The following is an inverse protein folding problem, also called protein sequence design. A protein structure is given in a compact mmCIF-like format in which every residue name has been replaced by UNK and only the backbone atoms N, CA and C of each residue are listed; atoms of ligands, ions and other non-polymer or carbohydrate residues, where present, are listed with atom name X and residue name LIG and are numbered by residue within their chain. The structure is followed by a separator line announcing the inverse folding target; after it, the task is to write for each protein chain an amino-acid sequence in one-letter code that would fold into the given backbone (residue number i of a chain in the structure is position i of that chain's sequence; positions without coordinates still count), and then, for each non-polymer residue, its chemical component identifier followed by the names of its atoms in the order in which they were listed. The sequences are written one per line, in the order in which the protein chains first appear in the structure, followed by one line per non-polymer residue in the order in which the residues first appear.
data_IF_227986091381
#
_entry.id   IF_227986091381
#
_cell.length_a   1.000
_cell.length_b   1.000
_cell.length_c   1.000
_cell.angle_alpha   90.00
_cell.angle_beta   90.00
_cell.angle_gamma   90.00
#
_symmetry.space_group_name_H-M   'P 1'
#
loop_
_entity.id
_entity.type
_entity.pdbx_description
1 polymer ?
#
# COMPACT_ATOMS: atom_id res chain seq x y z
N UNK A 1 26.00 -14.46 -8.40
CA UNK A 1 25.66 -15.32 -7.16
C UNK A 1 24.67 -15.51 -7.10
N UNK A 2 23.81 -16.52 -6.86
CA UNK A 2 22.39 -17.00 -6.98
C UNK A 2 21.63 -16.53 -5.30
N UNK A 3 20.64 -15.60 -5.72
CA UNK A 3 20.04 -15.17 -4.14
C UNK A 3 18.86 -16.43 -4.06
N UNK A 4 19.45 -17.37 -4.56
CA UNK A 4 17.64 -18.59 -4.09
C UNK A 4 18.66 -18.84 -2.45
N UNK A 5 17.59 -18.86 -1.75
CA UNK A 5 17.68 -19.91 -0.48
C UNK A 5 18.36 -21.05 -0.51
N UNK A 6 18.11 -22.31 -1.55
CA UNK A 6 18.83 -23.18 -1.54
C UNK A 6 20.32 -22.81 -1.56
N UNK A 7 21.04 -22.08 -2.21
CA UNK A 7 22.23 -21.83 -2.39
C UNK A 7 23.36 -22.11 -1.37
N UNK A 8 22.63 -21.53 0.00
CA UNK A 8 23.59 -21.54 1.16
C UNK A 8 22.60 -22.52 2.83
N UNK A 9 21.88 -22.68 2.12
CA UNK A 9 21.31 -24.38 3.37
C UNK A 9 22.27 -24.98 3.70
N UNK A 10 22.67 -25.36 4.86
CA UNK A 10 23.54 -26.18 5.22
C UNK A 10 25.12 -25.72 5.53
N UNK A 11 25.35 -25.08 4.87
CA UNK A 11 26.78 -24.44 4.68
C UNK A 11 26.95 -23.58 6.32
N UNK A 12 28.08 -23.63 6.51
CA UNK A 12 28.19 -23.10 7.68
C UNK A 12 29.40 -21.75 7.28
N UNK A 13 29.08 -20.38 7.24
CA UNK A 13 29.77 -19.14 7.17
C UNK A 13 30.05 -17.72 8.58
N UNK A 14 31.43 -17.47 8.30
CA UNK A 14 32.23 -16.34 8.78
C UNK A 14 32.03 -14.98 8.57
N UNK A 15 31.69 -15.33 7.58
CA UNK A 15 31.14 -13.80 6.88
C UNK A 15 30.22 -14.02 5.80
N UNK A 16 29.19 -13.43 5.76
CA UNK A 16 27.83 -13.22 4.49
C UNK A 16 27.92 -11.81 3.98
N UNK A 17 28.42 -11.49 2.62
CA UNK A 17 28.07 -10.26 1.99
C UNK A 17 27.14 -10.36 1.06
N UNK A 18 25.84 -9.46 1.16
CA UNK A 18 24.64 -9.59 0.17
C UNK A 18 25.34 -7.94 -0.34
N UNK A 19 25.40 -8.19 -1.92
CA UNK A 19 25.85 -6.90 -2.64
C UNK A 19 23.80 -6.83 -3.46
N UNK A 20 24.05 -5.16 -3.93
CA UNK A 20 22.57 -5.21 -4.12
C UNK A 20 21.22 -5.86 -3.91
N UNK A 21 21.17 -5.72 -2.18
CA UNK A 21 20.11 -6.11 -2.04
C UNK A 21 18.98 -5.83 -1.92
N UNK A 22 18.92 -4.38 -1.72
CA UNK A 22 17.16 -3.66 -2.61
C UNK A 22 16.80 -3.77 -3.67
N UNK A 23 17.57 -4.66 -4.40
CA UNK A 23 17.06 -5.00 -5.70
C UNK A 23 16.71 -6.52 -6.16
N UNK A 24 16.70 -7.42 -4.92
CA UNK A 24 16.03 -8.41 -4.77
C UNK A 24 14.56 -8.30 -4.57
N UNK A 25 14.08 -9.24 -4.73
CA UNK A 25 12.13 -9.66 -4.96
C UNK A 25 11.88 -9.54 -3.45
N UNK A 26 10.89 -9.02 -2.83
CA UNK A 26 10.82 -9.03 -1.62
C UNK A 26 10.74 -10.36 -1.06
N UNK A 27 9.36 -11.31 -2.44
CA UNK A 27 9.43 -12.40 -1.67
C UNK A 27 10.78 -13.65 -1.30
N UNK A 28 11.86 -13.58 -1.93
CA UNK A 28 13.26 -14.23 -2.17
C UNK A 28 13.81 -13.65 -1.38
N UNK A 29 13.86 -12.27 -0.76
CA UNK A 29 14.98 -11.60 0.40
C UNK A 29 14.05 -12.07 1.38
N UNK A 30 12.80 -12.24 2.04
CA UNK A 30 11.98 -13.23 3.27
C UNK A 30 12.47 -14.55 3.29
N UNK A 31 12.13 -15.12 2.15
CA UNK A 31 12.85 -16.64 1.84
C UNK A 31 13.89 -17.01 2.40
N UNK A 32 15.39 -15.94 2.15
CA UNK A 32 16.47 -15.96 2.09
C UNK A 32 16.65 -16.01 3.82
N UNK A 33 16.14 -14.72 3.99
CA UNK A 33 16.34 -14.57 5.81
C UNK A 33 16.12 -15.64 6.81
N UNK A 34 14.58 -15.96 6.86
CA UNK A 34 14.23 -17.20 6.97
C UNK A 34 15.39 -18.59 7.09
N UNK A 35 15.67 -18.57 5.72
CA UNK A 35 16.27 -20.12 5.43
C UNK A 35 18.09 -19.85 6.13
N UNK A 36 18.48 -18.82 6.17
CA UNK A 36 19.67 -18.21 6.30
C UNK A 36 20.08 -18.35 7.77
N UNK A 37 18.71 -17.26 8.45
CA UNK A 37 19.37 -16.81 9.76
C UNK A 37 19.56 -17.79 10.92
N UNK A 38 18.97 -18.94 10.73
CA UNK A 38 19.27 -19.89 11.55
C UNK A 38 20.41 -20.82 11.50
N UNK A 39 21.21 -20.92 10.55
CA UNK A 39 22.68 -21.05 9.94
C UNK A 39 23.59 -19.71 10.39
N UNK A 40 23.48 -18.55 10.31
CA UNK A 40 24.32 -17.30 10.77
C UNK A 40 23.96 -17.20 12.48
N UNK A 41 22.67 -17.79 13.65
CA UNK A 41 22.88 -17.64 14.47
C UNK A 41 23.31 -18.97 15.20
N UNK A 42 23.58 -19.64 14.73
CA UNK A 42 24.44 -21.33 15.53
C UNK A 42 26.02 -20.47 15.62
N UNK A 43 26.57 -19.62 14.79
CA UNK A 43 27.70 -19.12 14.60
C UNK A 43 28.39 -17.76 15.98
N UNK A 44 29.14 -18.48 16.55
CA UNK A 44 29.47 -17.19 17.72
C UNK A 44 30.37 -15.87 16.88
N UNK A 45 30.53 -15.85 15.98
CA UNK A 45 31.12 -14.74 14.96
C UNK A 45 30.90 -14.36 13.60
N UNK A 46 29.90 -15.24 13.16
CA UNK A 46 29.42 -14.59 11.76
C UNK A 46 28.84 -13.13 11.79
N UNK A 47 29.46 -12.90 10.55
CA UNK A 47 29.32 -11.18 9.96
C UNK A 47 28.43 -11.04 9.02
N UNK A 48 27.70 -10.48 8.85
CA UNK A 48 26.38 -10.11 7.78
C UNK A 48 26.80 -8.76 7.57
N UNK A 49 27.21 -8.34 6.22
CA UNK A 49 27.37 -7.58 5.72
C UNK A 49 26.19 -6.86 4.45
N UNK A 50 25.29 -5.82 4.83
CA UNK A 50 24.47 -6.42 3.53
C UNK A 50 25.13 -4.41 3.08
N UNK A 51 24.68 -3.97 1.35
CA UNK A 51 25.22 -3.32 0.83
C UNK A 51 23.98 -2.84 -0.41
N UNK A 52 23.76 -2.10 -0.74
CA UNK A 52 22.83 -1.71 -1.74
C UNK A 52 22.59 -0.11 -1.90
N UNK A 53 22.05 0.42 -2.79
CA UNK A 53 21.50 1.58 -2.90
C UNK A 53 19.94 1.45 -3.01
N UNK A 54 19.33 2.53 -2.33
CA UNK A 54 18.47 2.31 -2.09
C UNK A 54 17.20 2.18 -3.38
N UNK A 55 15.99 1.47 -3.00
CA UNK A 55 14.96 1.02 -3.93
C UNK A 55 13.14 1.15 -3.21
N UNK A 56 12.85 2.03 -3.26
CA UNK A 56 11.53 2.61 -2.44
C UNK A 56 12.07 1.50 -1.43
N UNK A 57 10.47 1.97 -0.75
CA UNK A 57 10.22 1.55 0.84
C UNK A 57 9.70 -0.31 0.65
N UNK A 58 11.09 -0.94 0.38
CA UNK A 58 11.10 -2.56 0.80
C UNK A 58 11.57 -3.14 1.69
N UNK A 59 12.01 -4.40 1.76
CA UNK A 59 12.58 -5.34 2.92
C UNK A 59 13.92 -4.09 3.46
N UNK A 60 14.43 -3.67 2.35
CA UNK A 60 16.25 -3.22 2.76
C UNK A 60 15.80 -2.24 3.55
N UNK A 61 14.65 -1.19 2.85
CA UNK A 61 14.39 0.35 4.01
C UNK A 61 13.94 -0.27 5.57
N UNK A 62 13.25 -1.30 5.36
CA UNK A 62 12.65 -1.59 6.84
C UNK A 62 13.93 -1.94 7.67
N UNK A 63 15.05 -2.58 7.17
CA UNK A 63 15.99 -3.32 7.84
C UNK A 63 16.86 -1.97 7.91
N UNK A 64 16.90 -1.39 7.28
CA UNK A 64 17.57 0.07 7.77
C UNK A 64 17.15 1.01 8.65
N UNK A 65 15.46 1.11 8.34
CA UNK A 65 14.92 1.93 9.42
C UNK A 65 14.88 1.28 11.31
N UNK A 66 14.70 -0.37 10.93
CA UNK A 66 14.55 -1.20 12.11
C UNK A 66 15.92 -0.24 12.86
N UNK A 67 16.86 -0.80 11.89
CA UNK A 67 18.47 -0.13 12.56
C UNK A 67 18.54 0.72 12.96
N UNK A 68 18.53 1.69 12.41
CA UNK A 68 18.14 3.13 12.82
C UNK A 68 17.55 3.72 13.93
N UNK A 69 16.37 2.69 14.12
CA UNK A 69 15.44 3.41 15.46
C UNK A 69 16.43 1.80 16.23
N UNK A 70 17.17 1.78 16.46
CA UNK A 70 17.68 0.85 17.55
C UNK A 70 17.10 -0.64 17.94
N UNK A 71 16.24 -0.76 16.54
CA UNK A 71 15.08 -2.28 16.94
C UNK A 71 15.90 -3.53 16.49
N UNK A 72 17.11 -3.48 15.90
CA UNK A 72 17.89 -4.23 15.28
C UNK A 72 19.28 -4.22 15.68
N UNK A 73 20.33 -5.25 15.52
CA UNK A 73 21.79 -5.17 15.85
C UNK A 73 22.96 -4.69 14.68
N UNK A 74 21.84 -4.63 13.11
CA UNK A 74 22.67 -3.76 12.72
C UNK A 74 22.79 -2.74 12.79
N UNK A 75 24.43 -2.10 12.10
CA UNK A 75 25.03 -0.71 12.51
C UNK A 75 24.40 -0.16 10.64
N UNK A 76 23.79 1.22 10.49
CA UNK A 76 23.23 1.82 9.17
C UNK A 76 24.64 2.73 9.29
N UNK A 77 24.86 2.49 8.09
CA UNK A 77 25.96 3.21 7.60
C UNK A 77 26.00 3.82 5.59
N UNK A 78 25.47 5.32 6.03
CA UNK A 78 25.58 5.72 4.79
C UNK A 78 26.40 6.53 4.34
N UNK A 79 27.01 6.76 2.77
CA UNK A 79 28.02 6.93 2.44
C UNK A 79 27.09 8.26 1.32
N UNK A 80 27.29 9.46 1.55
CA UNK A 80 26.68 10.37 1.16
C UNK A 80 28.32 10.71 -0.18
N UNK A 81 26.94 10.99 -1.65
CA UNK A 81 28.25 11.41 -2.73
C UNK A 81 29.47 12.29 -2.10
N UNK A 82 28.92 13.51 -1.23
CA UNK A 82 30.00 14.43 -1.21
C UNK A 82 30.75 14.07 -0.10
N UNK A 83 31.24 12.78 0.49
CA UNK A 83 32.12 11.81 1.47
C UNK A 83 33.56 11.54 0.32
N UNK A 84 33.00 11.39 -0.64
CA UNK A 84 33.66 10.28 -1.64
C UNK A 84 34.87 11.27 -2.57
N UNK A 85 35.91 11.18 -1.87
CA UNK A 85 36.91 11.94 -2.81
C UNK A 85 36.48 12.18 -4.51
N UNK A 86 36.87 13.53 -4.81
CA UNK A 86 37.20 14.06 -6.13
C UNK A 86 35.59 14.29 -6.67
N UNK A 87 34.73 14.53 -5.43
CA UNK A 87 33.08 14.51 -6.24
C UNK A 87 32.44 15.98 -5.47
N UNK A 88 32.69 16.74 -6.31
CA UNK A 88 32.41 18.08 -6.45
C UNK A 88 31.13 18.97 -6.73
N UNK A 89 30.88 20.04 -6.69
CA UNK A 89 29.20 20.29 -7.15
C UNK A 89 29.29 20.22 -8.72
N UNK A 90 30.20 20.47 -9.43
CA UNK A 90 30.50 20.24 -10.76
C UNK A 90 30.09 18.87 -11.82
N UNK A 91 30.67 17.95 -10.34
CA UNK A 91 30.49 16.77 -11.06
C UNK A 91 29.14 16.28 -10.73
N UNK A 92 28.40 16.25 -9.53
CA UNK A 92 26.83 16.57 -9.05
C UNK A 92 25.78 17.32 -10.39
N UNK A 93 25.57 17.89 -11.13
CA UNK A 93 25.62 18.60 -12.21
C UNK A 93 25.70 18.38 -13.52
N UNK A 94 26.97 17.56 -13.69
CA UNK A 94 27.17 16.96 -15.04
C UNK A 94 26.53 15.62 -14.88
N UNK A 95 26.38 14.23 -13.76
CA UNK A 95 26.12 12.98 -13.39
C UNK A 95 24.53 13.79 -13.36
N UNK A 96 24.01 14.98 -12.89
CA UNK A 96 22.21 15.06 -12.98
C UNK A 96 22.27 15.05 -14.32
N UNK A 97 23.05 15.95 -15.16
CA UNK A 97 22.48 16.19 -16.82
C UNK A 97 22.31 14.93 -17.84
N UNK A 98 23.32 13.92 -16.80
CA UNK A 98 23.91 12.43 -17.57
C UNK A 98 22.73 11.64 -17.44
N UNK A 99 22.10 11.61 -16.06
CA UNK A 99 21.13 10.74 -15.63
C UNK A 99 19.52 11.39 -15.50
N UNK A 100 19.27 11.33 -14.29
CA UNK A 100 18.31 12.43 -13.85
C UNK A 100 18.19 13.23 -12.02
N UNK A 101 17.71 13.96 -12.06
CA UNK A 101 17.52 14.33 -10.34
C UNK A 101 17.29 13.27 -9.48
N UNK A 102 16.33 12.71 -9.73
CA UNK A 102 15.53 11.55 -9.02
C UNK A 102 16.70 10.71 -9.04
N UNK A 103 17.19 9.90 -9.96
CA UNK A 103 18.17 8.79 -10.00
C UNK A 103 19.67 8.80 -9.31
N UNK A 104 19.81 10.65 -9.30
CA UNK A 104 21.03 10.78 -8.58
C UNK A 104 20.80 10.61 -6.93
N UNK A 105 19.81 11.35 -6.50
CA UNK A 105 18.87 11.55 -5.29
C UNK A 105 18.91 9.89 -4.75
N UNK A 106 18.55 8.73 -5.61
CA UNK A 106 18.63 7.49 -4.90
C UNK A 106 20.18 6.76 -5.20
N UNK A 107 20.74 7.07 -5.83
CA UNK A 107 22.19 6.46 -6.21
C UNK A 107 23.22 7.13 -5.23
N UNK A 108 23.42 8.18 -4.86
CA UNK A 108 24.45 8.96 -4.81
C UNK A 108 24.01 9.92 -3.40
N UNK A 109 22.63 10.14 -3.10
CA UNK A 109 22.38 11.03 -2.16
C UNK A 109 21.47 9.88 -0.97
N UNK A 110 21.84 8.73 -1.57
CA UNK A 110 20.97 7.77 -0.45
C UNK A 110 19.72 7.55 0.10
N UNK A 111 18.68 8.84 -1.08
CA UNK A 111 17.11 9.00 -0.61
C UNK A 111 16.22 7.75 -1.04
N UNK A 112 15.99 6.80 0.08
CA UNK A 112 14.67 5.27 -0.42
C UNK A 112 13.29 6.89 -0.92
N UNK A 113 13.83 6.73 -2.47
CA UNK A 113 12.65 7.16 -3.23
C UNK A 113 11.92 6.29 -3.89
N UNK A 114 10.39 6.54 -3.97
CA UNK A 114 9.38 5.64 -4.87
C UNK A 114 10.06 5.96 -6.25
N UNK A 115 9.37 4.69 -7.35
CA UNK A 115 10.22 4.93 -8.42
C UNK A 115 9.40 6.09 -9.06
N UNK A 116 9.59 5.96 -10.38
CA UNK A 116 9.09 7.57 -11.20
C UNK A 116 7.46 7.17 -11.83
N UNK A 117 6.99 8.31 -11.82
CA UNK A 117 5.37 8.07 -12.40
C UNK A 117 4.99 7.46 -11.28
N UNK A 118 4.85 7.55 -9.84
CA UNK A 118 4.42 6.33 -8.78
C UNK A 118 2.42 7.62 -9.21
N UNK A 119 1.40 6.49 -8.95
CA UNK A 119 0.23 6.93 -8.55
C UNK A 119 0.11 7.93 -7.43
N UNK A 120 1.04 7.72 -6.77
CA UNK A 120 1.03 9.14 -5.42
C UNK A 120 2.16 9.38 -5.61
N UNK A 121 2.11 11.16 -5.35
CA UNK A 121 3.05 11.77 -5.72
C UNK A 121 4.28 11.68 -4.21
N UNK A 122 5.32 11.34 -4.52
CA UNK A 122 6.52 11.29 -4.13
C UNK A 122 7.12 12.08 -2.62
N UNK A 123 6.22 13.43 -2.41
CA UNK A 123 6.45 14.07 -1.29
C UNK A 123 4.83 13.43 -0.62
N UNK A 124 3.73 13.14 -0.75
CA UNK A 124 2.65 12.19 -0.03
C UNK A 124 3.50 10.95 0.56
N UNK A 125 4.23 10.32 -0.42
CA UNK A 125 4.49 8.80 0.24
C UNK A 125 5.56 9.03 0.81
N UNK A 126 6.39 10.30 0.72
CA UNK A 126 7.43 9.82 1.99
C UNK A 126 7.14 10.66 3.62
N UNK A 127 5.75 11.42 3.33
CA UNK A 127 5.28 11.51 4.62
C UNK A 127 4.12 10.10 5.89
N UNK A 128 4.42 9.37 4.84
CA UNK A 128 3.87 8.39 5.08
C UNK A 128 4.27 7.60 6.55
N UNK A 129 3.95 7.54 7.70
CA UNK A 129 4.62 6.70 8.43
C UNK A 129 4.48 4.94 8.60
N UNK A 130 4.75 4.43 8.95
CA UNK A 130 4.58 3.02 9.30
C UNK A 130 4.50 2.78 10.43
N UNK A 131 3.92 1.92 10.74
CA UNK A 131 4.39 1.03 12.65
C UNK A 131 3.70 -0.20 12.31
N UNK A 132 4.54 -0.81 13.40
CA UNK A 132 4.30 -2.10 13.36
C UNK A 132 2.81 -3.31 13.61
N UNK A 133 2.60 -4.13 13.77
CA UNK A 133 1.09 -4.43 13.78
C UNK A 133 1.28 -4.86 15.67
N UNK A 134 -0.07 -4.77 16.11
CA UNK A 134 -0.02 -5.30 16.94
C UNK A 134 -0.04 -7.08 17.56
N UNK A 135 -0.67 -7.31 16.22
CA UNK A 135 -0.63 -8.92 15.66
C UNK A 135 -0.19 -8.66 14.81
N UNK A 136 0.96 -9.89 14.76
CA UNK A 136 1.10 -10.66 13.22
C UNK A 136 1.35 -11.59 13.49
N UNK A 137 -0.06 -13.37 12.71
CA UNK A 137 0.54 -14.38 12.46
C UNK A 137 0.11 -14.80 11.00
N UNK A 138 1.33 -15.63 10.34
CA UNK A 138 0.98 -16.27 8.90
C UNK A 138 0.48 -15.89 8.17
N UNK A 139 0.94 -14.46 7.90
CA UNK A 139 0.37 -13.59 7.00
C UNK A 139 -0.72 -12.40 7.26
N UNK A 140 -1.59 -12.71 8.30
CA UNK A 140 -2.39 -11.66 8.98
C UNK A 140 -1.81 -10.75 9.76
N UNK A 141 -1.89 -9.49 9.46
CA UNK A 141 -1.07 -8.57 10.45
C UNK A 141 -2.32 -7.64 10.64
N UNK A 142 -1.91 -6.99 12.40
CA UNK A 142 -3.44 -6.27 12.72
C UNK A 142 -2.85 -5.35 13.35
N UNK A 143 -3.71 -4.21 13.15
CA UNK A 143 -3.08 -2.46 13.30
C UNK A 143 -3.97 -1.77 14.65
N UNK A 144 -5.01 -2.40 14.56
CA UNK A 144 -6.50 -2.15 15.47
C UNK A 144 -7.30 -3.16 15.17
N UNK A 145 -7.36 -3.31 16.92
CA UNK A 145 -8.89 -4.16 17.09
C UNK A 145 -10.23 -3.96 16.57
N UNK A 146 -11.12 -4.61 16.52
CA UNK A 146 -12.24 -4.38 16.20
C UNK A 146 -13.39 -3.62 17.21
N UNK A 147 -14.21 -2.36 17.10
CA UNK A 147 -14.74 -1.84 18.09
C UNK A 147 -16.32 -1.96 17.79
N UNK A 148 -17.28 -2.33 18.52
CA UNK A 148 -18.47 -2.11 18.73
C UNK A 148 -18.53 -1.12 17.66
N UNK A 149 -19.98 -1.13 17.15
CA UNK A 149 -20.78 -0.45 15.97
C UNK A 149 -19.62 0.22 14.95
N UNK A 150 -19.03 -0.15 15.00
CA UNK A 150 -17.46 -0.03 13.87
C UNK A 150 -18.34 -0.35 12.93
N UNK A 151 -18.48 -0.23 11.61
CA UNK A 151 -18.52 -0.48 9.86
C UNK A 151 -17.11 -1.00 9.20
N UNK A 152 -16.94 -2.30 8.76
CA UNK A 152 -15.32 -2.66 8.36
C UNK A 152 -16.10 -3.10 6.58
N UNK A 153 -15.02 -2.51 5.63
CA UNK A 153 -15.10 -3.35 4.62
C UNK A 153 -13.92 -3.93 4.43
N UNK A 154 -14.21 -5.11 3.82
CA UNK A 154 -12.87 -6.22 3.48
C UNK A 154 -12.80 -5.92 1.69
N UNK A 155 -11.59 -5.78 1.07
CA UNK A 155 -11.20 -5.69 -0.22
C UNK A 155 -10.41 -7.08 -0.16
N UNK A 156 -10.36 -7.65 -1.48
CA UNK A 156 -9.75 -8.97 -1.60
C UNK A 156 -9.42 -8.96 -2.95
N UNK A 157 -8.04 -9.03 -2.95
CA UNK A 157 -7.30 -9.49 -4.60
C UNK A 157 -6.66 -11.27 -4.18
N UNK A 158 -7.03 -11.79 -5.67
CA UNK A 158 -7.10 -13.61 -5.27
C UNK A 158 -6.05 -13.99 -6.55
N UNK A 159 -4.65 -14.58 -5.93
CA UNK A 159 -3.57 -14.98 -6.65
C UNK A 159 -4.05 -16.88 -6.41
N UNK A 160 -2.98 -17.61 -7.22
CA UNK A 160 -3.30 -19.01 -7.57
C UNK A 160 -2.46 -19.77 -6.47
N UNK A 161 -1.60 -18.96 -5.49
CA UNK A 161 -1.29 -19.33 -4.41
C UNK A 161 0.31 -20.26 -4.67
N UNK A 162 0.94 -19.96 -6.44
CA UNK A 162 1.83 -20.85 -6.65
C UNK A 162 3.36 -20.37 -6.17
N UNK A 163 3.23 -19.04 -5.53
CA UNK A 163 4.82 -18.65 -5.00
C UNK A 163 4.76 -17.24 -5.52
N UNK A 164 4.21 -16.88 -6.63
CA UNK A 164 4.51 -15.33 -7.21
C UNK A 164 3.80 -14.33 -6.84
N UNK A 165 2.74 -14.27 -7.45
CA UNK A 165 1.32 -13.34 -6.92
C UNK A 165 1.12 -13.58 -5.62
N UNK A 166 0.51 -12.48 -4.72
CA UNK A 166 -0.19 -12.91 -3.18
C UNK A 166 -1.83 -13.33 -3.41
N UNK A 167 -2.45 -13.71 -2.73
CA UNK A 167 -3.98 -14.00 -2.25
C UNK A 167 -3.42 -12.72 -1.03
N UNK A 168 -4.37 -11.32 -1.38
CA UNK A 168 -4.17 -10.61 -0.34
C UNK A 168 -5.74 -9.57 -0.14
N UNK A 169 -5.82 -9.40 1.25
CA UNK A 169 -6.78 -8.08 1.48
C UNK A 169 -6.46 -7.34 2.49
N UNK A 170 -7.25 -6.34 2.40
CA UNK A 170 -7.20 -5.42 3.55
C UNK A 170 -8.63 -5.07 4.14
N UNK A 171 -8.41 -4.96 5.41
CA UNK A 171 -9.35 -4.40 6.25
C UNK A 171 -9.75 -3.52 6.63
N UNK A 172 -10.57 -2.31 6.00
CA UNK A 172 -10.64 -0.87 6.20
C UNK A 172 -12.20 -0.44 7.45
N UNK A 173 -11.85 0.21 8.40
CA UNK A 173 -12.76 0.92 9.22
C UNK A 173 -13.38 2.09 8.44
N UNK A 174 -14.38 2.14 8.27
CA UNK A 174 -15.39 2.48 7.04
C UNK A 174 -16.34 4.01 7.65
N UNK A 175 -16.17 3.77 9.07
CA UNK A 175 -17.09 4.64 10.58
C UNK A 175 -16.82 5.78 10.08
N UNK A 176 -16.36 6.38 9.96
CA UNK A 176 -15.95 8.30 10.00
C UNK A 176 -14.94 8.32 9.13
N UNK A 177 -14.51 9.59 8.49
CA UNK A 177 -13.45 9.94 8.19
C UNK A 177 -12.40 10.18 9.07
N UNK A 178 -10.71 10.45 8.61
CA UNK A 178 -10.62 9.26 7.70
C UNK A 178 -10.90 7.97 7.75
N UNK A 179 -11.07 7.25 6.95
CA UNK A 179 -11.21 5.56 7.03
C UNK A 179 -9.65 5.06 7.52
N UNK A 180 -9.84 3.94 8.26
CA UNK A 180 -8.49 3.43 8.87
C UNK A 180 -8.31 1.99 8.09
N UNK A 181 -6.79 1.69 7.45
CA UNK A 181 -7.05 0.17 7.70
C UNK A 181 -6.53 -0.31 8.82
N UNK A 182 -7.08 -1.20 9.31
CA UNK A 182 -7.25 -1.58 10.31
C UNK A 182 -6.48 -3.03 10.40
N UNK A 183 -6.05 -3.93 9.56
CA UNK A 183 -5.74 -5.12 9.16
C UNK A 183 -5.90 -5.60 7.64
N UNK A 184 -4.41 -6.38 7.45
CA UNK A 184 -4.35 -6.69 6.15
C UNK A 184 -3.91 -8.18 6.28
N UNK A 185 -3.83 -9.06 5.26
CA UNK A 185 -3.49 -10.61 4.93
C UNK A 185 -2.69 -10.31 3.83
N UNK A 186 -1.63 -11.14 3.66
CA UNK A 186 -0.81 -11.12 2.76
C UNK A 186 0.31 -13.05 2.30
N UNK A 187 -0.70 -13.73 1.74
CA UNK A 187 0.09 -14.84 1.56
C UNK A 187 0.41 -15.46 -0.23
N UNK A 188 1.74 -15.86 -0.67
CA UNK A 188 1.79 -16.14 -1.80
C UNK A 188 1.25 -17.54 -2.42
N UNK A 189 1.23 -18.31 -1.05
CA UNK A 189 1.35 -19.84 -1.04
C UNK A 189 0.25 -20.18 -0.53
N UNK A 190 -1.05 -19.56 -0.24
CA UNK A 190 -2.18 -20.22 -0.14
C UNK A 190 -3.12 -20.46 -1.22
N UNK A 191 -3.44 -21.64 -0.79
CA UNK A 191 -4.58 -22.51 -1.92
C UNK A 191 -5.96 -21.65 -2.20
N UNK A 192 -6.41 -21.31 -3.35
CA UNK A 192 -7.86 -20.59 -3.38
C UNK A 192 -9.21 -21.08 -2.61
N UNK A 193 -8.61 -22.31 -2.49
CA UNK A 193 -9.70 -23.08 -1.60
C UNK A 193 -10.08 -22.85 -0.25
N UNK A 194 -8.32 -22.82 0.73
CA UNK A 194 -8.57 -22.31 1.86
C UNK A 194 -8.58 -20.65 2.18
N UNK A 195 -7.99 -19.57 1.19
CA UNK A 195 -8.41 -18.56 1.33
C UNK A 195 -10.05 -17.97 1.93
N UNK A 196 -10.90 -18.65 1.17
CA UNK A 196 -12.12 -18.18 2.00
C UNK A 196 -12.75 -17.84 3.30
N UNK A 197 -11.85 -19.11 3.71
CA UNK A 197 -11.93 -19.34 5.50
C UNK A 197 -11.26 -18.20 6.14
N UNK A 198 -10.20 -17.69 5.70
CA UNK A 198 -9.17 -16.78 6.74
C UNK A 198 -10.20 -15.61 6.09
N UNK A 199 -10.75 -15.29 5.42
CA UNK A 199 -11.77 -13.72 5.10
C UNK A 199 -12.60 -14.09 5.68
N UNK A 200 -13.52 -15.68 5.98
CA UNK A 200 -14.54 -15.14 6.62
C UNK A 200 -14.24 -15.13 7.92
N UNK A 201 -13.07 -15.83 8.71
CA UNK A 201 -12.92 -15.79 9.94
C UNK A 201 -12.51 -14.56 10.03
N UNK A 202 -11.71 -13.05 9.63
CA UNK A 202 -11.19 -12.66 10.22
C UNK A 202 -12.23 -11.25 9.97
N UNK A 203 -12.85 -11.57 8.69
CA UNK A 203 -14.47 -10.56 8.50
C UNK A 203 -15.05 -10.70 9.51
N UNK A 204 -15.91 -11.98 10.23
CA UNK A 204 -16.43 -12.10 11.38
C UNK A 204 -16.08 -11.35 12.30
N UNK A 205 -15.03 -11.44 12.71
CA UNK A 205 -14.08 -10.74 13.98
C UNK A 205 -13.87 -8.92 13.68
N UNK A 206 -14.34 -8.75 12.69
CA UNK A 206 -14.76 -7.16 12.60
C UNK A 206 -15.76 -7.28 11.85
N UNK A 207 -17.43 -7.18 13.07
CA UNK A 207 -18.48 -7.00 12.59
C UNK A 207 -18.98 -7.33 11.87
N UNK A 208 -18.70 -8.31 11.31
CA UNK A 208 -19.34 -9.17 9.76
C UNK A 208 -18.75 -7.79 8.67
N UNK A 209 -17.59 -7.48 8.24
CA UNK A 209 -16.86 -7.01 7.10
C UNK A 209 -17.82 -6.83 6.01
N UNK A 210 -18.03 -5.92 5.29
CA UNK A 210 -18.33 -6.25 4.17
C UNK A 210 -17.43 -6.62 2.91
N UNK A 211 -17.60 -7.81 2.14
CA UNK A 211 -16.65 -7.66 1.86
C UNK A 211 -16.90 -7.82 -0.16
N UNK A 212 -15.61 -7.32 -0.27
CA UNK A 212 -15.53 -6.87 -2.14
C UNK A 212 -14.68 -7.61 -2.62
N UNK A 213 -14.55 -9.16 -2.75
CA UNK A 213 -13.77 -9.73 -3.94
C UNK A 213 -13.63 -9.46 -4.78
N UNK A 214 -12.30 -9.67 -6.18
CA UNK A 214 -12.00 -9.80 -7.08
C UNK A 214 -12.40 -10.76 -7.73
N UNK A 215 -13.37 -10.57 -8.95
CA UNK A 215 -13.62 -11.96 -9.33
C UNK A 215 -12.89 -12.79 -10.70
N UNK A 216 -11.91 -11.94 -10.69
CA UNK A 216 -10.74 -12.67 -12.13
C UNK A 216 -9.97 -13.97 -12.13
N UNK A 217 -9.85 -14.61 -12.76
CA UNK A 217 -9.35 -15.80 -12.84
C UNK A 217 -10.07 -16.55 -11.74
N UNK A 218 -8.94 -17.05 -10.73
CA UNK A 218 -9.51 -17.41 -9.55
C UNK A 218 -10.25 -17.23 -8.32
N UNK A 219 -10.09 -15.85 -8.23
CA UNK A 219 -11.20 -15.26 -7.77
C UNK A 219 -12.88 -15.01 -7.49
N UNK A 220 -13.18 -15.42 -8.52
CA UNK A 220 -14.64 -16.25 -8.74
C UNK A 220 -15.05 -17.36 -7.92
N UNK A 221 -14.09 -18.50 -7.62
CA UNK A 221 -14.20 -19.96 -7.00
C UNK A 221 -14.17 -19.09 -5.55
N UNK A 222 -12.94 -18.06 -5.00
CA UNK A 222 -13.09 -17.85 -3.93
C UNK A 222 -14.36 -17.29 -2.90
N UNK A 223 -14.94 -16.34 -3.84
CA UNK A 223 -16.31 -15.63 -3.77
C UNK A 223 -17.58 -16.69 -3.86
N UNK A 224 -17.34 -17.35 -4.93
CA UNK A 224 -18.17 -18.67 -4.87
C UNK A 224 -18.29 -19.33 -3.08
N UNK A 225 -17.22 -19.35 -2.69
CA UNK A 225 -17.16 -20.64 -1.44
C UNK A 225 -17.96 -19.48 -0.24
N UNK A 226 -16.73 -18.48 -0.20
CA UNK A 226 -17.46 -17.41 0.56
C UNK A 226 -19.12 -17.40 0.50
N UNK A 227 -20.24 -17.39 -1.07
CA UNK A 227 -21.36 -17.35 -0.91
C UNK A 227 -22.13 -18.60 -0.75
N UNK A 228 -21.77 -19.56 -1.41
CA UNK A 228 -22.60 -20.39 -1.08
C UNK A 228 -21.93 -21.55 -0.49
N UNK A 229 -21.19 -22.10 0.18
CA UNK A 229 -20.40 -22.78 1.35
C UNK A 229 -20.32 -22.26 2.46
N UNK A 230 -20.04 -20.90 2.54
CA UNK A 230 -19.66 -20.38 4.20
C UNK A 230 -20.77 -19.36 4.53
N UNK A 231 -21.68 -19.29 3.54
CA UNK A 231 -22.96 -18.21 3.78
C UNK A 231 -22.94 -17.13 4.27
N UNK A 232 -21.47 -16.21 3.60
CA UNK A 232 -21.35 -15.02 4.21
C UNK A 232 -22.35 -14.36 4.11
N UNK A 233 -23.01 -13.63 4.52
CA UNK A 233 -23.80 -12.32 4.54
C UNK A 233 -23.85 -10.84 3.73
N UNK A 234 -22.82 -10.51 4.23
CA UNK A 234 -22.22 -9.25 3.50
C UNK A 234 -20.90 -9.25 2.51
N UNK A 235 -21.57 -10.43 1.25
CA UNK A 235 -20.87 -10.19 0.29
C UNK A 235 -21.73 -9.15 -1.01
N UNK A 236 -20.76 -8.19 -1.04
CA UNK A 236 -20.93 -7.15 -2.28
C UNK A 236 -21.10 -8.18 -3.28
N UNK A 237 -22.06 -7.63 -4.19
CA UNK A 237 -22.01 -7.88 -5.84
C UNK A 237 -22.19 -6.60 -6.47
N UNK A 238 -21.82 -7.10 -8.02
CA UNK A 238 -21.77 -6.81 -9.08
C UNK A 238 -22.46 -6.72 -10.12
N UNK A 239 -23.30 -5.80 -10.89
CA UNK A 239 -24.74 -6.03 -12.06
C UNK A 239 -23.49 -5.29 -13.09
N UNK A 240 -24.10 -5.73 -14.67
CA UNK A 240 -23.39 -4.43 -15.80
C UNK A 240 -24.69 -3.71 -15.68
N UNK A 241 -24.46 -2.04 -16.35
CA UNK A 241 -25.40 -1.58 -15.95
C UNK A 241 -25.32 -0.53 -17.15
N UNK A 242 -25.44 -1.09 -18.73
CA UNK A 242 -25.44 -0.27 -19.83
C UNK A 242 -23.95 0.38 -19.65
N UNK A 243 -23.75 1.54 -20.07
CA UNK A 243 -22.99 2.18 -20.33
C UNK A 243 -22.04 2.98 -19.02
N UNK A 244 -22.93 2.56 -17.72
CA UNK A 244 -22.40 2.66 -16.20
C UNK A 244 -21.41 2.32 -15.78
N UNK A 245 -21.18 0.78 -16.43
CA UNK A 245 -20.41 -0.18 -16.85
C UNK A 245 -20.62 -0.88 -15.15
N UNK A 246 -19.87 -1.32 -14.68
CA UNK A 246 -19.90 -2.50 -13.38
C UNK A 246 -20.32 -1.18 -11.91
N UNK A 247 -21.69 -1.89 -11.41
CA UNK A 247 -21.77 -1.11 -10.29
C UNK A 247 -22.06 -2.22 -9.05
N UNK A 248 -22.29 -1.76 -8.10
CA UNK A 248 -22.35 -2.41 -6.80
C UNK A 248 -23.69 -2.21 -6.40
N UNK A 249 -24.24 -3.57 -5.99
CA UNK A 249 -25.83 -3.17 -5.51
C UNK A 249 -25.84 -4.98 -4.54
N UNK A 250 -26.80 -4.68 -3.61
CA UNK A 250 -27.60 -5.95 -3.45
C UNK A 250 -28.02 -6.58 -4.47
N UNK A 251 -27.91 -8.22 -4.57
CA UNK A 251 -28.29 -8.78 -6.36
C UNK A 251 -29.75 -8.99 -5.87
N UNK A 252 -30.52 -9.38 -7.13
CA UNK A 252 -31.64 -9.42 -7.78
C UNK A 252 -32.54 -8.42 -8.72
N UNK A 253 -31.54 -7.65 -9.01
CA UNK A 253 -32.00 -6.84 -10.61
C UNK A 253 -31.74 -7.51 -12.01
N UNK A 254 -32.40 -8.92 -11.77
CA UNK A 254 -32.52 -9.36 -13.79
C UNK A 254 -31.31 -9.86 -14.55
N UNK A 255 -30.39 -8.95 -14.48
CA UNK A 255 -29.23 -8.64 -15.35
C UNK A 255 -27.82 -9.12 -14.95
N UNK A 256 -27.26 -10.43 -14.94
CA UNK A 256 -26.01 -10.76 -14.75
C UNK A 256 -25.07 -10.01 -13.94
N UNK A 257 -25.42 -10.62 -12.23
CA UNK A 257 -25.12 -10.38 -11.75
C UNK A 257 -23.87 -11.02 -10.90
N UNK A 258 -23.07 -10.47 -10.79
CA UNK A 258 -21.68 -11.65 -10.30
C UNK A 258 -21.38 -11.67 -8.40
N UNK A 259 -20.48 -12.22 -8.03
CA UNK A 259 -20.32 -12.16 -6.32
C UNK A 259 -18.79 -11.69 -6.36
N UNK A 260 -18.86 -10.20 -7.08
CA UNK A 260 -17.70 -9.59 -6.35
C UNK A 260 -17.70 -8.58 -7.81
N UNK A 261 -15.96 -7.81 -7.95
CA UNK A 261 -15.93 -6.60 -8.90
C UNK A 261 -15.34 -7.41 -9.35
N UNK A 262 -15.39 -7.51 -11.43
CA UNK A 262 -14.50 -7.92 -12.29
C UNK A 262 -13.34 -6.66 -12.99
N UNK A 263 -12.37 -6.65 -12.26
CA UNK A 263 -10.95 -5.89 -12.57
C UNK A 263 -10.96 -5.38 -14.04
N UNK A 264 -11.54 -4.77 -14.72
CA UNK A 264 -11.56 -3.96 -16.33
C UNK A 264 -10.51 -3.29 -16.48
N UNK A 265 -9.95 -2.62 -17.27
CA UNK A 265 -9.63 -1.07 -17.35
C UNK A 265 -9.68 0.03 -17.23
N UNK A 266 -11.51 -0.25 -16.81
CA UNK A 266 -12.00 0.70 -16.84
C UNK A 266 -12.15 1.32 -15.26
N UNK A 267 -12.15 -0.13 -14.49
CA UNK A 267 -12.46 -0.16 -12.75
C UNK A 267 -11.29 -0.22 -12.69
N UNK A 268 -9.74 -0.58 -12.92
CA UNK A 268 -8.52 -0.26 -12.41
C UNK A 268 -7.85 0.96 -12.78
N UNK A 269 -8.64 1.75 -13.57
CA UNK A 269 -8.27 3.12 -14.16
C UNK A 269 -8.85 4.55 -13.00
N UNK A 270 -9.96 4.17 -13.19
CA UNK A 270 -11.30 4.91 -12.22
C UNK A 270 -10.56 4.49 -10.54
N UNK A 271 -10.59 3.40 -10.22
CA UNK A 271 -10.38 2.94 -8.70
C UNK A 271 -8.58 3.77 -8.73
N UNK A 272 -7.58 3.22 -9.58
CA UNK A 272 -6.23 3.94 -9.13
C UNK A 272 -6.69 5.57 -9.26
N UNK A 273 -7.57 6.17 -9.46
CA UNK A 273 -7.61 7.64 -10.04
C UNK A 273 -8.17 8.27 -8.41
N UNK A 274 -9.13 7.65 -8.32
CA UNK A 274 -9.90 7.75 -6.47
C UNK A 274 -9.02 7.55 -5.61
N UNK A 275 -8.01 6.57 -5.41
CA UNK A 275 -6.84 5.81 -4.86
C UNK A 275 -6.23 7.30 -4.59
N UNK A 276 -5.49 7.90 -5.72
CA UNK A 276 -4.37 8.59 -5.80
C UNK A 276 -5.07 10.04 -4.79
N UNK A 277 -6.67 10.56 -5.17
CA UNK A 277 -7.44 11.39 -4.27
C UNK A 277 -7.53 10.92 -3.21
N UNK A 278 -8.28 10.17 -2.64
CA UNK A 278 -8.16 9.72 -0.75
C UNK A 278 -7.00 10.10 -0.57
N UNK A 279 -6.12 9.38 -0.32
CA UNK A 279 -4.49 9.25 0.06
C UNK A 279 -3.96 10.89 -0.37
N UNK A 280 -3.77 11.37 -1.43
CA UNK A 280 -3.59 12.48 -0.70
C UNK A 280 -4.76 13.41 -0.11
N UNK A 281 -5.42 13.53 -0.15
CA UNK A 281 -6.15 14.40 0.84
C UNK A 281 -6.57 13.76 2.26
N UNK A 282 -5.82 13.11 2.58
CA UNK A 282 -5.89 11.94 4.06
C UNK A 282 -7.15 11.26 4.04
N UNK A 283 -8.01 11.11 3.23
CA UNK A 283 -9.42 10.15 3.71
C UNK A 283 -9.39 8.93 3.64
N UNK A 284 -8.13 8.16 3.73
CA UNK A 284 -7.78 7.01 4.25
C UNK A 284 -6.28 6.86 4.47
N UNK A 285 -6.28 6.57 5.59
CA UNK A 285 -4.80 6.00 6.34
C UNK A 285 -4.75 4.45 6.58
N UNK A 286 -3.14 4.81 6.48
CA UNK A 286 -2.72 3.18 6.26
C UNK A 286 -1.31 3.33 7.10
N UNK A 287 -0.88 2.88 8.07
CA UNK A 287 0.44 2.18 8.73
C UNK A 287 1.31 1.05 8.42
N UNK A 288 0.65 0.36 7.18
CA UNK A 288 1.23 -1.09 7.07
C UNK A 288 2.32 -0.51 5.88
N UNK A 289 3.91 -1.04 6.09
CA UNK A 289 4.62 -1.50 5.52
C UNK A 289 4.41 -2.04 4.27
N UNK A 290 3.81 -3.09 3.90
CA UNK A 290 3.87 -3.74 2.63
C UNK A 290 2.96 -3.03 1.68
N UNK A 291 1.77 -2.37 1.94
CA UNK A 291 0.74 -1.18 1.45
C UNK A 291 1.59 -0.28 0.69
N UNK A 292 2.54 0.69 1.72
CA UNK A 292 3.08 1.53 1.73
C UNK A 292 4.39 1.24 0.60
N UNK A 293 5.41 0.15 0.32
CA UNK A 293 6.31 -0.38 -0.32
C UNK A 293 5.90 -0.25 -1.44
N UNK A 294 4.42 -1.45 -2.13
CA UNK A 294 3.82 -1.77 -3.40
C UNK A 294 3.33 -0.08 -3.82
N UNK A 295 2.70 1.22 -2.96
CA UNK A 295 2.27 2.11 -3.75
C UNK A 295 3.68 3.22 -3.90
N UNK A 296 4.89 2.82 -3.89
CA UNK A 296 5.79 2.94 -3.82
C UNK A 296 6.56 2.78 -5.26
N UNK A 297 5.82 1.46 -5.60
CA UNK A 297 6.69 1.21 -6.93
C UNK A 297 5.42 0.52 -8.31
N UNK A 298 4.25 1.35 -7.65
CA UNK A 298 2.75 1.06 -8.07
C UNK A 298 2.73 2.40 -9.33
N UNK A 299 2.99 2.08 -10.31
CA UNK A 299 3.63 3.23 -11.77
C UNK A 299 2.86 3.29 -12.71
N UNK A 300 2.79 4.58 -13.70
CA UNK A 300 2.22 4.63 -14.48
C UNK A 300 2.57 3.63 -15.85
N UNK A 301 2.31 2.93 -16.54
CA UNK A 301 2.35 1.86 -17.39
C UNK A 301 1.40 2.31 -18.62
N UNK A 302 1.53 2.70 -20.05
CA UNK A 302 0.96 3.11 -21.09
C UNK A 302 -0.51 4.07 -20.00
N UNK A 303 -1.62 3.43 -20.47
CA UNK A 303 -2.64 3.86 -20.03
C UNK A 303 -3.41 2.98 -18.60
N UNK A 304 -2.46 2.51 -17.80
CA UNK A 304 -3.01 1.74 -16.94
C UNK A 304 -2.12 2.30 -15.38
N UNK A 305 -2.39 1.52 -14.80
CA UNK A 305 -0.99 1.54 -13.05
C UNK A 305 -0.93 0.23 -12.97
N UNK A 306 0.37 -0.09 -12.73
CA UNK A 306 0.98 -1.34 -12.31
C UNK A 306 1.98 -1.43 -11.56
N UNK A 307 2.57 -2.77 -10.84
CA UNK A 307 3.48 -2.54 -10.14
C UNK A 307 4.52 -2.74 -11.05
N UNK A 308 5.71 -2.34 -10.86
CA UNK A 308 6.97 -2.04 -11.51
C UNK A 308 7.77 -3.94 -11.73
N UNK A 309 8.56 -3.78 -12.94
CA UNK A 309 8.66 -5.22 -12.55
C UNK A 309 10.18 -5.94 -11.49
N UNK A 310 9.81 -7.14 -11.53
CA UNK A 310 9.72 -7.51 -10.11
C UNK A 310 9.43 -7.13 -9.15
N UNK A 311 8.31 -5.93 -8.52
CA UNK A 311 7.12 -5.82 -8.04
C UNK A 311 6.03 -6.25 -7.69
N UNK A 312 5.59 -6.50 -6.33
CA UNK A 312 4.13 -6.91 -6.42
C UNK A 312 2.77 -5.86 -6.25
N UNK A 313 1.77 -5.49 -6.59
CA UNK A 313 0.36 -4.53 -6.25
C UNK A 313 -0.28 -5.05 -6.13
N UNK A 314 -0.53 -6.65 -5.25
CA UNK A 314 -1.47 -7.40 -4.83
C UNK A 314 -2.57 -6.46 -3.56
N UNK A 315 -1.80 -5.91 -2.46
CA UNK A 315 -2.54 -5.01 -1.85
C UNK A 315 -2.72 -3.38 -2.21
N UNK A 316 -1.85 -3.12 -3.30
CA UNK A 316 -2.42 -1.66 -3.97
C UNK A 316 -3.29 -2.23 -4.88
N UNK A 317 -3.84 -3.37 -5.07
CA UNK A 317 -5.22 -3.61 -5.99
C UNK A 317 -5.83 -3.59 -5.10
N UNK A 318 -5.74 -4.03 -3.97
CA UNK A 318 -7.06 -4.19 -2.86
C UNK A 318 -7.76 -2.55 -2.58
N UNK A 319 -6.32 -1.99 -2.41
CA UNK A 319 -6.34 -0.48 -1.93
C UNK A 319 -7.41 -0.20 -3.54
N UNK A 320 -7.33 -0.31 -4.44
CA UNK A 320 -7.81 0.26 -5.75
C UNK A 320 -9.53 -0.14 -5.91
N UNK A 321 -9.36 -1.36 -5.41
CA UNK A 321 -11.02 -1.66 -5.30
C UNK A 321 -11.51 -1.19 -3.71
N UNK A 322 -11.14 -0.65 -3.02
CA UNK A 322 -11.61 0.31 -2.53
C UNK A 322 -11.88 1.49 -2.80
N UNK A 323 -10.76 2.21 -3.00
CA UNK A 323 -11.06 3.59 -3.76
C UNK A 323 -11.74 3.31 -5.08
N UNK A 324 -12.22 2.13 -5.68
CA UNK A 324 -13.43 1.93 -6.80
C UNK A 324 -14.28 2.15 -5.92
N UNK A 325 -14.92 1.32 -4.67
CA UNK A 325 -15.87 1.18 -4.45
C UNK A 325 -16.81 2.21 -3.45
N UNK A 326 -15.88 3.12 -2.74
CA UNK A 326 -16.22 4.34 -2.33
C UNK A 326 -16.91 5.60 -3.00
N UNK A 327 -16.61 5.55 -4.14
CA UNK A 327 -17.52 6.24 -5.27
C UNK A 327 -18.55 5.69 -5.85
N UNK A 328 -18.78 5.00 -4.93
CA UNK A 328 -20.22 4.22 -5.76
C UNK A 328 -21.35 4.50 -5.28
N UNK A 329 -22.58 4.56 -5.39
CA UNK A 329 -23.77 5.24 -5.01
C UNK A 329 -24.24 4.16 -3.77
N UNK A 330 -24.29 2.93 -4.02
CA UNK A 330 -24.79 1.74 -3.14
C UNK A 330 -23.96 2.08 -1.39
N UNK A 331 -22.29 2.77 -2.05
CA UNK A 331 -21.55 2.72 -0.40
C UNK A 331 -21.88 3.60 0.23
N UNK A 332 -22.62 4.91 -0.80
CA UNK A 332 -22.69 6.61 0.11
C UNK A 332 -24.43 5.38 0.79
N UNK A 333 -25.48 5.04 -0.03
CA UNK A 333 -26.71 4.61 1.05
C UNK A 333 -26.13 3.43 2.23
N UNK A 334 -24.88 2.80 2.28
CA UNK A 334 -24.60 1.80 3.12
C UNK A 334 -23.69 2.40 4.08
N UNK A 335 -23.68 3.35 4.05
CA UNK A 335 -22.72 4.35 5.11
C UNK A 335 -23.02 5.63 5.12
N UNK A 336 -24.05 6.38 4.44
CA UNK A 336 -24.26 7.44 5.00
C UNK A 336 -23.04 8.81 4.53
N UNK A 337 -22.14 8.54 3.83
CA UNK A 337 -21.30 8.91 3.28
C UNK A 337 -20.99 9.30 1.66
N UNK A 338 -20.72 10.63 1.81
CA UNK A 338 -20.59 10.77 0.13
C UNK A 338 -18.73 11.16 0.38
N UNK A 339 -18.12 10.49 -0.13
CA UNK A 339 -16.60 10.82 0.01
C UNK A 339 -16.52 12.06 -0.58
N UNK A 340 -17.47 12.09 -2.42
CA UNK A 340 -16.99 13.20 -3.52
C UNK A 340 -17.48 14.40 -2.98
N UNK A 341 -18.75 14.28 -2.08
CA UNK A 341 -19.12 15.43 -1.32
C UNK A 341 -18.00 16.04 -0.29
N UNK A 342 -17.40 15.53 0.21
CA UNK A 342 -16.35 15.23 1.81
C UNK A 342 -14.97 16.06 0.97
N UNK A 343 -14.95 15.61 -0.21
CA UNK A 343 -14.00 16.01 -0.64
C UNK A 343 -13.86 17.34 -1.48
N UNK A 344 -14.81 17.95 -1.96
CA UNK A 344 -15.38 19.06 -2.50
C UNK A 344 -15.91 20.27 -1.49
N UNK A 345 -16.45 19.99 0.15
CA UNK A 345 -16.27 20.72 0.98
C UNK A 345 -14.71 21.06 1.55
N UNK A 346 -13.94 19.95 1.92
CA UNK A 346 -12.47 20.28 2.16
C UNK A 346 -11.53 20.96 1.04
N UNK A 347 -12.20 21.20 0.08
CA UNK A 347 -11.48 21.47 -1.04
C UNK A 347 -11.62 23.55 -0.91
N UNK A 348 -13.30 23.47 -0.88
CA UNK A 348 -13.78 24.78 -0.57
C UNK A 348 -13.23 25.33 0.77
N UNK A 349 -13.14 24.90 2.13
CA UNK A 349 -12.93 25.43 2.75
C UNK A 349 -11.30 25.61 2.89
N UNK A 350 -10.28 24.77 2.28
CA UNK A 350 -8.67 25.27 1.67
C UNK A 350 -9.04 26.71 0.98
N UNK A 351 -10.04 26.57 0.42
CA UNK A 351 -9.91 28.32 -0.80
C UNK A 351 -10.45 29.26 -0.12
N UNK A 352 -11.42 29.19 1.13
CA UNK A 352 -11.82 30.05 1.69
C UNK A 352 -10.80 30.53 2.90
N UNK A 353 -10.00 29.56 3.53
CA UNK A 353 -8.87 29.84 4.31
C UNK A 353 -7.56 30.76 3.59
N UNK A 354 -6.99 30.01 2.37
CA UNK A 354 -6.02 30.88 1.73
C UNK A 354 -6.72 32.33 1.30
N UNK A 355 -8.17 32.27 1.22
CA UNK A 355 -8.70 33.91 1.05
C UNK A 355 -9.25 34.64 2.11
N UNK A 356 -8.29 33.97 3.20
CA UNK A 356 -8.55 34.92 4.34
C UNK A 356 -8.36 36.05 4.14
N UNK A 357 -9.46 37.14 4.71
CA UNK A 357 -9.47 38.11 4.44
C UNK A 357 -7.92 38.93 4.88
N UNK A 358 -6.99 40.04 3.40
CA UNK A 358 -6.29 41.23 3.84
C UNK A 358 -7.12 42.03 4.72
N UNK A 359 -6.40 41.82 6.15
CA UNK A 359 -7.39 42.76 7.11
C UNK A 359 -7.21 43.94 6.67
N UNK A 360 -8.40 44.53 6.60
CA UNK A 360 -8.21 46.36 6.42
C UNK A 360 -7.80 46.28 7.85
N UNK A 361 -6.68 47.48 7.75
CA UNK A 361 -6.28 47.81 8.79
C UNK A 361 -6.51 49.61 8.57
N UNK A 362 -7.28 49.60 9.41
CA UNK A 362 -7.81 50.86 9.53
C UNK A 362 -6.52 51.63 10.07
N UNK A 363 -5.78 52.44 9.39
CA UNK A 363 -5.15 53.84 10.13
C UNK A 363 -5.74 54.17 11.23
N UNK A 364 -6.63 54.36 11.84
CA UNK A 364 -6.84 54.81 13.45
C UNK A 364 -6.87 56.06 12.99
N UNK A 365 -7.04 57.07 11.82
CA UNK A 365 -7.19 58.58 11.60
C UNK A 365 -8.98 58.87 11.97
N UNK A 366 -9.61 59.16 12.97
CA UNK A 366 -10.79 59.43 13.08
C UNK A 366 -10.31 60.61 13.22
N UNK A 367 -10.55 61.55 12.06
CA UNK A 367 -10.61 63.28 12.60
C UNK A 367 -11.81 63.81 13.02
N UNK A 368 -11.62 64.12 14.39
CA UNK A 368 -13.03 64.82 15.29
C UNK A 368 -13.20 66.08 14.44
N UNK A 369 -14.04 65.74 13.87
CA UNK A 369 -15.14 67.51 13.53
C UNK A 369 -15.87 67.75 14.66
N UNK A 370 -15.33 68.89 15.24
CA UNK A 370 -16.15 69.79 16.26
C UNK A 370 -16.93 70.27 15.73
N UNK A 371 -18.04 70.54 15.94
CA UNK A 371 -18.86 71.64 15.75
C UNK A 371 -19.12 72.67 17.06
#
# INVERSE_FOLDING_TARGET
ASTSAAAVRGMTFNIIFLDEFAFVPNHIADDFFSSVYPTISSGTSTKIIIVSTPKGMNHFYRMWHDAENGESDYVPTAVHWSEVPNRDAAWKEQTIKNTSEQQFKVEFECEFLGSVDTLISPAKLRALVYEKPLTSNSGLDIYAAPEEKHDYLCTVDVARGVGEDYSAFVIIDITEFPHQVVAKYRNNTIKPMLFPNIIYETCRGYNNAFVLCEVNDVGDQVAAILNFDLEYINLLMCSMRGRAGQIVGQGFSGNKTQLGVKMSKTVKKIGSLNLKQVVESDKVLFKDLDIISELTTFIQKSNSFEAEDGCNDDLAMCMVIYAWLVQQDYFKELTDQDVRKKLYEDQRDQIEQDMAPFGFMSDGLTEEVSF
#
